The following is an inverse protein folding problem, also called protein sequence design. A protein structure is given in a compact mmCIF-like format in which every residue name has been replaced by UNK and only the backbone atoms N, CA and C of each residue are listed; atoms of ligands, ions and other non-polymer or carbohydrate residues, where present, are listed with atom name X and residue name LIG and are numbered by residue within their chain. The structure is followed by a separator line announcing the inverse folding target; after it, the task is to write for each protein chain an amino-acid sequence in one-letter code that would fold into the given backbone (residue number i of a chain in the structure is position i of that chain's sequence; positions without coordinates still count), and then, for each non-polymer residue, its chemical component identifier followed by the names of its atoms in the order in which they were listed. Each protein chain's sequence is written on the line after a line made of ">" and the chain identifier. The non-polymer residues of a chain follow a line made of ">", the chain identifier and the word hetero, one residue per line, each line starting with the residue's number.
data_IF_124982115560
#
_entry.id   IF_124982115560
#
_cell.length_a   1.000
_cell.length_b   1.000
_cell.length_c   1.000
_cell.angle_alpha   90.00
_cell.angle_beta   90.00
_cell.angle_gamma   90.00
#
_symmetry.space_group_name_H-M   'P 1'
#
loop_
_entity.id
_entity.type
_entity.pdbx_description
1 polymer ?
#
# COMPACT_ATOMS: atom_id res chain seq x y z
N UNK A 1 1.38 -1.64 6.95
CA UNK A 1 0.82 -0.21 7.29
C UNK A 1 0.21 -0.08 8.62
N UNK A 2 0.37 1.45 9.26
CA UNK A 2 -0.24 1.28 10.42
C UNK A 2 -0.03 2.65 10.80
N UNK A 3 0.68 3.45 10.10
CA UNK A 3 0.82 4.86 10.63
C UNK A 3 0.21 6.23 10.16
N UNK A 4 -0.70 6.98 11.20
CA UNK A 4 -1.50 7.76 11.04
C UNK A 4 -1.23 9.08 9.51
N UNK A 5 0.55 9.35 9.35
CA UNK A 5 0.73 10.21 8.33
C UNK A 5 0.71 9.54 6.87
N UNK A 6 0.60 8.54 6.71
CA UNK A 6 0.36 7.39 5.37
C UNK A 6 -1.05 7.03 5.27
N UNK A 7 -1.85 7.45 6.18
CA UNK A 7 -3.64 6.56 5.65
C UNK A 7 -3.99 6.76 4.48
N UNK A 8 -3.80 7.86 3.14
CA UNK A 8 -4.25 7.61 1.68
C UNK A 8 -3.22 6.49 1.18
N UNK A 9 -2.00 6.57 1.53
CA UNK A 9 -1.36 5.11 0.60
C UNK A 9 -1.93 3.89 1.60
N UNK A 10 -1.96 3.58 2.95
CA UNK A 10 -2.80 2.72 3.47
C UNK A 10 -3.78 1.86 2.70
N UNK A 11 -4.70 2.85 2.10
CA UNK A 11 -5.81 2.67 1.63
C UNK A 11 -5.68 1.73 0.37
N UNK A 12 -4.32 2.65 -0.73
CA UNK A 12 -4.27 2.19 -1.93
C UNK A 12 -3.56 0.55 -1.56
N UNK A 13 -2.09 0.76 -0.84
CA UNK A 13 -1.91 -0.86 -0.79
C UNK A 13 -2.51 -1.43 -0.50
N UNK A 14 -3.69 -1.54 0.53
CA UNK A 14 -4.59 -2.37 0.58
C UNK A 14 -5.58 -3.18 0.04
N UNK A 15 -5.48 -2.47 -1.59
CA UNK A 15 -6.28 -2.77 -2.50
C UNK A 15 -5.73 -3.68 -3.47
N UNK A 16 -4.09 -3.69 -3.32
CA UNK A 16 -3.01 -4.69 -3.58
C UNK A 16 -2.99 -6.17 -3.24
N UNK A 17 -3.72 -6.10 -2.06
CA UNK A 17 -3.52 -7.43 -1.04
C UNK A 17 -4.76 -8.34 -1.23
N UNK A 18 -4.76 -9.46 -1.28
CA UNK A 18 -5.91 -11.05 -1.32
C UNK A 18 -5.95 -10.85 0.70
N UNK A 19 -5.24 -10.87 1.26
CA UNK A 19 -5.68 -11.25 2.93
C UNK A 19 -5.25 -9.78 3.57
N UNK A 20 -5.35 -10.43 5.19
CA UNK A 20 -4.74 -8.86 5.65
C UNK A 20 -4.16 -9.98 6.98
N UNK A 21 -2.95 -9.75 7.65
CA UNK A 21 -2.63 -10.16 8.94
C UNK A 21 -3.13 -8.60 9.96
N UNK A 22 -4.31 -8.65 11.03
CA UNK A 22 -3.95 -8.26 12.03
C UNK A 22 -3.39 -8.53 13.34
N UNK A 23 -2.13 -7.60 13.04
CA UNK A 23 -0.96 -7.74 14.64
C UNK A 23 -1.64 -6.91 15.62
N UNK A 24 -1.71 -8.02 16.46
CA UNK A 24 -2.76 -6.78 18.03
C UNK A 24 -1.34 -7.26 19.13
N UNK A 25 -1.01 -6.54 19.83
CA UNK A 25 -0.27 -6.51 21.08
C UNK A 25 -0.68 -7.03 22.27
N UNK A 26 -1.03 -8.30 23.00
CA UNK A 26 -1.01 -8.76 23.94
C UNK A 26 -1.18 -8.54 25.09
N UNK A 27 -0.71 -7.24 25.51
CA UNK A 27 -0.37 -6.75 26.62
C UNK A 27 -1.50 -5.42 26.41
N UNK A 28 -1.11 -4.26 25.04
CA UNK A 28 -1.59 -3.30 24.94
C UNK A 28 -3.17 -3.44 24.12
N UNK A 29 -3.19 -4.18 23.35
CA UNK A 29 -4.59 -4.61 22.65
C UNK A 29 -4.87 -3.56 22.11
N UNK A 30 -6.13 -3.60 21.76
CA UNK A 30 -6.50 -2.78 20.16
C UNK A 30 -5.98 -1.26 20.39
N UNK A 31 -5.68 -0.97 19.10
CA UNK A 31 -5.07 1.07 19.42
C UNK A 31 -5.93 1.18 17.99
N UNK A 32 -5.67 2.91 18.64
CA UNK A 32 -6.54 3.37 17.78
C UNK A 32 -6.30 3.39 16.15
N UNK A 33 -5.50 3.42 15.68
CA UNK A 33 -4.47 2.78 14.36
C UNK A 33 -4.95 1.60 13.95
N UNK A 34 -5.36 1.09 14.71
CA UNK A 34 -5.81 -0.80 14.46
C UNK A 34 -6.94 -0.59 13.59
N UNK A 35 -7.74 0.39 14.56
CA UNK A 35 -8.88 0.44 14.38
C UNK A 35 -9.08 1.60 12.80
N UNK A 36 -8.46 1.83 12.51
CA UNK A 36 -8.43 2.87 11.44
C UNK A 36 -8.22 1.92 10.25
N UNK A 37 -6.98 1.18 10.21
CA UNK A 37 -6.67 0.39 9.26
C UNK A 37 -7.19 -0.83 8.75
N UNK A 38 -8.01 -1.23 10.15
CA UNK A 38 -9.24 -2.49 9.75
C UNK A 38 -10.34 -2.03 9.48
N UNK A 39 -10.42 -0.76 9.50
CA UNK A 39 -12.12 -0.64 8.86
C UNK A 39 -11.82 -0.09 7.35
N UNK A 40 -11.09 0.37 7.05
CA UNK A 40 -10.26 0.47 5.98
C UNK A 40 -10.34 -1.00 4.82
N UNK A 41 -9.21 -2.43 5.41
CA UNK A 41 -9.50 -3.51 5.06
C UNK A 41 -10.86 -4.36 5.32
N UNK A 42 -11.45 -3.96 5.91
CA UNK A 42 -13.30 -4.13 6.11
C UNK A 42 -13.92 -4.12 5.08
N UNK A 43 -13.65 -2.53 4.63
CA UNK A 43 -14.44 -1.86 3.81
C UNK A 43 -14.32 -2.46 1.73
N UNK A 44 -12.84 -3.37 1.74
CA UNK A 44 -11.95 -3.46 0.78
C UNK A 44 -12.83 -5.26 0.44
N UNK A 45 -13.16 -5.77 1.52
CA UNK A 45 -13.74 -6.86 1.41
C UNK A 45 -12.84 -7.92 2.14
N UNK A 46 -11.63 -7.22 2.37
CA UNK A 46 -10.74 -8.58 3.22
C UNK A 46 -10.64 -9.22 4.37
N UNK A 47 -10.40 -10.19 4.19
CA UNK A 47 -10.87 -11.19 5.20
C UNK A 47 -9.32 -11.40 6.16
N UNK A 48 -9.46 -10.66 7.85
CA UNK A 48 -8.08 -10.79 8.42
C UNK A 48 -7.70 -11.98 8.35
N UNK A 49 -6.38 -12.46 8.82
CA UNK A 49 -6.33 -13.24 9.88
C UNK A 49 -5.42 -12.73 11.48
N UNK A 50 -6.45 -12.93 12.45
CA UNK A 50 -5.84 -11.87 13.91
C UNK A 50 -4.99 -12.82 14.12
N UNK A 51 -3.86 -12.22 14.67
CA UNK A 51 -2.71 -12.38 15.24
C UNK A 51 -2.47 -11.57 16.94
N UNK A 52 -2.59 -12.14 17.54
CA UNK A 52 -2.29 -11.45 18.98
C UNK A 52 -0.47 -12.46 19.18
N UNK A 53 -0.17 -11.34 19.11
CA UNK A 53 1.94 -11.08 19.23
C UNK A 53 2.08 -10.48 20.74
N UNK A 54 3.08 -10.67 20.55
CA UNK A 54 3.99 -10.41 22.04
C UNK A 54 3.82 -11.18 23.31
N UNK A 55 3.18 -12.43 22.80
CA UNK A 55 3.20 -13.74 24.08
C UNK A 55 3.84 -14.10 24.94
N UNK A 56 5.26 -13.37 24.62
CA UNK A 56 6.37 -13.60 25.87
C UNK A 56 6.67 -12.36 26.66
N UNK A 57 5.69 -11.29 26.76
CA UNK A 57 4.99 -10.27 28.04
C UNK A 57 5.30 -10.92 29.05
N UNK A 58 5.15 -9.90 30.30
CA UNK A 58 4.82 -11.20 31.31
C UNK A 58 3.42 -10.45 31.68
N UNK A 59 3.42 -9.23 30.94
CA UNK A 59 1.48 -8.67 31.16
C UNK A 59 0.97 -8.80 30.23
N UNK A 60 0.92 -10.22 29.73
CA UNK A 60 -0.09 -10.34 28.58
C UNK A 60 -1.28 -11.00 29.04
N UNK A 61 -2.55 -10.22 28.16
CA UNK A 61 -4.13 -10.88 28.76
C UNK A 61 -4.49 -11.08 27.22
N UNK A 62 -3.88 -12.12 26.82
CA UNK A 62 -4.18 -12.61 25.17
C UNK A 62 -6.08 -12.92 25.17
N UNK A 63 -6.35 -13.22 26.06
CA UNK A 63 -8.07 -13.38 25.83
C UNK A 63 -8.64 -12.05 26.08
N UNK A 64 -8.42 -11.39 26.96
CA UNK A 64 -9.14 -10.07 26.82
C UNK A 64 -8.71 -9.55 25.49
N UNK A 65 -7.79 -9.30 25.12
CA UNK A 65 -7.63 -8.93 23.44
C UNK A 65 -8.39 -9.59 22.72
N UNK A 66 -8.18 -10.28 22.72
CA UNK A 66 -9.11 -11.36 21.67
C UNK A 66 -10.90 -10.80 21.82
N UNK A 67 -11.11 -10.61 22.64
CA UNK A 67 -12.54 -10.09 23.17
C UNK A 67 -12.64 -8.55 22.55
N UNK A 68 -11.64 -7.73 23.02
CA UNK A 68 -12.04 -6.46 22.40
C UNK A 68 -11.07 -6.46 21.50
N UNK A 69 -10.70 -7.67 20.51
CA UNK A 69 -10.52 -7.13 18.78
C UNK A 69 -12.10 -7.62 18.09
N UNK A 70 -12.82 -8.53 18.97
CA UNK A 70 -13.66 -9.33 18.23
C UNK A 70 -15.02 -8.01 18.37
N UNK A 71 -15.17 -7.29 19.87
CA UNK A 71 -15.96 -5.54 19.84
C UNK A 71 -15.67 -4.94 18.63
N UNK A 72 -14.44 -4.89 18.30
CA UNK A 72 -13.55 -4.16 17.43
C UNK A 72 -14.26 -3.99 16.01
N UNK A 73 -14.51 -5.64 15.74
CA UNK A 73 -15.01 -6.28 14.50
C UNK A 73 -16.55 -5.51 13.95
N UNK A 74 -17.18 -5.91 15.49
CA UNK A 74 -18.66 -5.62 15.49
C UNK A 74 -18.77 -3.94 15.30
N UNK A 75 -18.16 -3.08 16.08
CA UNK A 75 -18.20 -2.09 16.12
C UNK A 75 -17.81 -1.20 14.30
N UNK A 76 -17.35 -2.08 13.57
CA UNK A 76 -16.86 -1.62 12.51
C UNK A 76 -17.93 -1.92 11.41
N UNK A 77 -18.98 -2.63 12.07
CA UNK A 77 -20.02 -2.84 10.82
C UNK A 77 -19.45 -4.73 10.02
N UNK A 78 -18.59 -5.54 10.67
CA UNK A 78 -18.18 -6.27 10.01
C UNK A 78 -19.03 -7.52 9.88
N UNK A 79 -18.90 -8.10 8.01
CA UNK A 79 -19.86 -9.07 7.84
C UNK A 79 -20.05 -10.39 8.56
N UNK A 80 -20.58 -11.45 8.85
CA UNK A 80 -20.39 -13.03 8.88
C UNK A 80 -19.05 -13.20 8.79
N UNK A 81 -19.12 -13.17 7.53
CA UNK A 81 -17.57 -14.04 7.10
C UNK A 81 -16.45 -12.87 7.45
N UNK A 82 -16.24 -12.06 7.71
CA UNK A 82 -15.16 -11.34 8.62
C UNK A 82 -15.40 -11.59 9.97
N UNK A 83 -16.43 -11.96 10.87
CA UNK A 83 -16.39 -11.62 12.20
C UNK A 83 -15.91 -13.37 11.99
N UNK A 84 -15.78 -14.47 11.17
CA UNK A 84 -15.62 -15.69 11.27
C UNK A 84 -14.04 -15.51 11.19
N UNK A 85 -13.03 -15.04 11.89
CA UNK A 85 -11.93 -14.68 11.60
C UNK A 85 -10.84 -15.77 12.05
N UNK A 86 -10.40 -16.10 11.79
CA UNK A 86 -9.27 -17.30 12.36
C UNK A 86 -7.67 -16.25 13.20
N UNK A 87 -7.59 -17.00 14.34
CA UNK A 87 -6.98 -16.49 15.50
C UNK A 87 -5.43 -17.03 15.98
N UNK A 88 -4.69 -16.37 15.76
CA UNK A 88 -3.39 -17.10 16.18
C UNK A 88 -2.54 -16.27 17.25
N UNK A 89 -1.77 -17.09 18.25
CA UNK A 89 -1.21 -16.44 19.19
C UNK A 89 0.47 -16.58 18.84
N UNK A 90 0.80 -15.79 18.88
CA UNK A 90 2.41 -15.82 18.51
C UNK A 90 3.40 -14.81 19.27
N UNK A 91 4.50 -15.01 19.38
CA UNK A 91 5.97 -14.13 19.87
C UNK A 91 6.71 -14.37 18.85
N UNK A 92 6.27 -12.92 17.40
CA UNK A 92 7.57 -12.79 16.67
C UNK A 92 9.04 -12.37 17.10
N UNK A 93 9.02 -11.91 18.31
CA UNK A 93 10.30 -12.17 19.12
C UNK A 93 10.94 -13.28 18.78
N UNK A 94 10.53 -14.00 19.22
CA UNK A 94 10.94 -15.95 19.62
C UNK A 94 10.53 -16.19 18.67
N UNK A 95 10.07 -16.65 17.34
CA UNK A 95 10.02 -16.87 16.47
C UNK A 95 9.08 -18.17 16.14
N UNK A 96 7.68 -18.03 16.71
CA UNK A 96 6.82 -19.11 16.85
C UNK A 96 5.36 -18.38 16.61
N UNK A 97 4.14 -19.32 15.85
CA UNK A 97 3.04 -18.93 16.23
C UNK A 97 2.14 -20.12 16.87
N UNK A 98 1.42 -20.23 17.12
CA UNK A 98 -0.07 -21.33 18.03
C UNK A 98 -1.34 -21.35 17.70
N UNK A 99 -2.11 -22.17 17.65
CA UNK A 99 -3.42 -22.05 17.47
C UNK A 99 -3.81 -22.13 19.08
N UNK A 100 -3.04 -22.04 20.37
CA UNK A 100 -3.58 -21.68 21.46
C UNK A 100 -2.69 -21.29 22.17
N UNK A 101 -3.03 -20.73 23.22
CA UNK A 101 -2.15 -19.40 23.85
C UNK A 101 -1.26 -20.56 24.90
N UNK A 102 -1.30 -21.87 25.53
CA UNK A 102 -0.20 -22.11 25.75
C UNK A 102 0.09 -23.53 24.92
N UNK A 103 0.07 -22.74 23.52
CA UNK A 103 0.48 -24.21 22.63
C UNK A 103 2.26 -24.66 22.42
N UNK A 104 2.38 -25.34 21.95
CA UNK A 104 4.22 -26.30 21.66
C UNK A 104 4.80 -25.02 21.46
N UNK A 105 4.97 -23.78 21.10
CA UNK A 105 5.50 -22.62 20.69
C UNK A 105 7.05 -22.90 19.82
N UNK A 106 6.71 -23.73 18.83
CA UNK A 106 7.85 -24.18 18.30
C UNK A 106 8.48 -23.51 17.19
N UNK A 107 7.44 -22.94 16.10
CA UNK A 107 7.77 -22.40 14.45
C UNK A 107 6.92 -21.66 14.50
N UNK A 108 6.69 -21.04 13.05
CA UNK A 108 6.27 -19.92 12.47
C UNK A 108 4.97 -21.03 11.31
N UNK A 109 5.19 -22.24 11.14
CA UNK A 109 4.20 -22.62 10.37
C UNK A 109 2.70 -22.88 10.60
N UNK A 110 2.33 -22.70 11.85
CA UNK A 110 0.91 -23.02 11.71
C UNK A 110 0.07 -21.32 11.58
N UNK A 111 1.44 -20.35 11.09
CA UNK A 111 0.76 -18.91 10.92
C UNK A 111 0.98 -18.91 8.68
N UNK A 112 2.20 -19.44 9.01
CA UNK A 112 2.07 -19.91 7.25
C UNK A 112 1.06 -20.40 6.62
N UNK A 113 0.72 -21.77 7.49
CA UNK A 113 0.03 -22.83 6.74
C UNK A 113 -1.55 -22.17 6.78
N UNK A 114 -1.49 -21.02 8.28
CA UNK A 114 -2.91 -20.71 7.92
C UNK A 114 -3.33 -19.45 7.00
N UNK A 115 -2.18 -18.85 6.16
CA UNK A 115 -2.04 -18.07 5.69
C UNK A 115 -2.20 -18.59 3.98
N UNK A 116 -1.54 -19.89 3.70
CA UNK A 116 -2.25 -20.66 2.62
C UNK A 116 -3.53 -21.19 2.42
N UNK A 117 -3.98 -21.27 3.75
CA UNK A 117 -5.57 -22.19 3.70
C UNK A 117 -6.28 -20.69 3.78
N UNK A 118 -6.16 -19.61 4.35
CA UNK A 118 -7.35 -18.88 4.30
C UNK A 118 -7.46 -18.06 3.72
N UNK A 119 -6.01 -17.61 2.86
CA UNK A 119 -6.12 -16.06 1.77
C UNK A 119 -5.85 -17.30 -0.25
N UNK A 120 -7.28 -17.46 -0.20
CA UNK A 120 -7.81 -17.59 -1.83
C UNK A 120 -6.52 -17.01 -2.03
N UNK A 121 -6.02 -17.36 -3.34
CA UNK A 121 -5.18 -16.68 -4.76
C UNK A 121 -6.39 -15.70 -5.91
N UNK A 122 -6.18 -14.71 -6.24
CA UNK A 122 -7.04 -13.95 -7.00
C UNK A 122 -7.27 -15.05 -8.24
N UNK A 123 -8.28 -15.15 -8.78
CA UNK A 123 -8.96 -15.21 -9.89
C UNK A 123 -8.30 -14.43 -11.40
N UNK A 124 -7.17 -14.31 -11.70
CA UNK A 124 -6.92 -13.59 -12.49
C UNK A 124 -6.97 -14.40 -14.03
N UNK A 125 -7.43 -13.11 -15.10
CA UNK A 125 -7.00 -13.66 -16.47
C UNK A 125 -5.67 -13.28 -16.92
N UNK A 126 -4.80 -14.19 -17.36
CA UNK A 126 -3.93 -13.84 -17.87
C UNK A 126 -3.43 -13.54 -19.14
N UNK A 127 -4.79 -14.29 -19.78
CA UNK A 127 -4.84 -14.27 -21.61
C UNK A 127 -5.09 -12.60 -22.15
N UNK A 128 -5.92 -11.98 -21.18
CA UNK A 128 -6.19 -10.96 -21.39
C UNK A 128 -5.35 -9.72 -22.34
N UNK A 129 -5.68 -8.65 -23.01
CA UNK A 129 -4.63 -7.61 -22.76
C UNK A 129 -4.21 -6.84 -21.07
N UNK A 130 -3.03 -6.51 -21.49
CA UNK A 130 -2.19 -5.85 -20.00
C UNK A 130 -3.17 -4.95 -19.72
N UNK A 131 -3.40 -4.90 -18.59
CA UNK A 131 -3.76 -4.10 -17.38
C UNK A 131 -3.51 -3.71 -15.99
N UNK A 132 -2.76 -2.56 -15.26
CA UNK A 132 -2.28 -2.73 -13.93
C UNK A 132 -3.03 -1.02 -13.45
N UNK A 133 -3.27 -1.24 -12.24
CA UNK A 133 -3.85 0.13 -11.26
C UNK A 133 -2.27 0.84 -10.65
N UNK A 134 -2.44 1.74 -10.64
CA UNK A 134 -1.36 2.55 -10.17
C UNK A 134 -1.41 2.61 -8.82
N UNK A 135 -1.28 2.40 -7.51
CA UNK A 135 -1.08 2.34 -6.47
C UNK A 135 -0.04 3.61 -5.75
N UNK A 136 1.06 3.29 -6.02
CA UNK A 136 2.17 4.44 -5.38
C UNK A 136 3.04 4.90 -6.72
N UNK A 137 3.73 6.25 -6.59
CA UNK A 137 4.44 6.89 -7.60
C UNK A 137 5.68 7.09 -6.87
N UNK A 138 6.67 6.99 -7.40
CA UNK A 138 7.98 6.79 -7.13
C UNK A 138 9.01 7.72 -8.31
N UNK A 139 9.79 8.71 -7.98
CA UNK A 139 10.88 9.26 -8.60
C UNK A 139 12.32 8.50 -8.76
N UNK A 140 12.61 8.12 -9.31
CA UNK A 140 13.80 7.65 -9.67
C UNK A 140 15.10 8.74 -10.39
N UNK A 141 15.95 8.91 -10.05
CA UNK A 141 17.24 9.39 -10.86
C UNK A 141 17.57 9.01 -12.15
N UNK A 142 17.36 7.82 -12.22
CA UNK A 142 17.91 7.22 -13.22
C UNK A 142 16.91 6.47 -13.84
N UNK A 143 15.31 6.33 -13.38
CA UNK A 143 14.54 5.76 -14.58
C UNK A 143 13.66 6.59 -14.33
N UNK A 144 13.67 7.81 -13.97
CA UNK A 144 12.46 8.86 -14.02
C UNK A 144 11.23 8.59 -13.08
N UNK A 145 9.73 8.84 -13.49
CA UNK A 145 9.04 8.37 -13.35
C UNK A 145 8.77 6.90 -13.06
N UNK A 146 8.07 6.71 -11.52
CA UNK A 146 8.05 4.80 -11.37
C UNK A 146 6.69 4.79 -11.01
N UNK A 147 5.59 3.90 -11.73
CA UNK A 147 4.78 3.55 -11.30
C UNK A 147 4.75 2.01 -10.52
N UNK A 148 4.05 1.97 -9.33
CA UNK A 148 4.59 0.20 -8.79
C UNK A 148 2.27 0.32 -8.61
N UNK A 149 2.00 -0.87 -8.89
CA UNK A 149 0.89 -1.39 -8.67
C UNK A 149 0.82 -3.06 -8.99
N UNK A 150 -0.21 -3.76 -8.54
CA UNK A 150 -1.08 -5.02 -8.79
C UNK A 150 -1.01 -4.54 -10.36
N UNK A 151 -0.71 -6.01 -10.98
CA UNK A 151 -1.52 -6.19 -12.58
C UNK A 151 -2.41 -7.36 -12.02
N UNK A 152 -3.33 -6.53 -12.76
CA UNK A 152 -4.70 -6.71 -12.64
C UNK A 152 -5.40 -8.14 -13.63
N UNK A 153 -4.86 -7.93 -15.13
CA UNK A 153 -4.91 -8.86 -15.92
C UNK A 153 -3.85 -9.15 -16.93
N UNK A 154 -3.58 -9.87 -17.72
CA UNK A 154 -2.67 -9.92 -18.82
C UNK A 154 -1.28 -10.25 -18.35
N UNK A 155 -0.22 -10.08 -19.21
CA UNK A 155 1.28 -9.96 -19.39
C UNK A 155 1.82 -8.45 -19.15
N UNK A 156 2.69 -7.90 -18.73
CA UNK A 156 3.25 -6.59 -18.99
C UNK A 156 4.91 -7.45 -19.81
N UNK A 157 5.19 -6.43 -20.80
CA UNK A 157 6.29 -7.38 -21.32
C UNK A 157 7.38 -5.69 -21.47
N UNK A 158 8.57 -5.77 -21.62
CA UNK A 158 9.65 -5.01 -21.24
C UNK A 158 9.36 -4.60 -22.92
N UNK A 159 9.58 -2.92 -23.54
CA UNK A 159 9.16 -2.63 -24.52
C UNK A 159 7.54 -2.76 -25.45
N UNK A 160 7.12 -3.11 -24.48
CA UNK A 160 5.83 -2.97 -25.39
C UNK A 160 5.27 -1.37 -25.11
N UNK A 161 4.36 -1.21 -26.24
CA UNK A 161 3.62 -0.33 -26.02
C UNK A 161 2.66 -0.02 -25.18
N UNK A 162 2.57 1.12 -24.40
CA UNK A 162 1.90 1.03 -23.27
C UNK A 162 0.88 2.69 -23.29
N UNK A 163 -0.26 2.34 -22.65
CA UNK A 163 -0.48 4.04 -22.00
C UNK A 163 -1.82 3.85 -20.81
N UNK A 164 -1.60 5.17 -20.28
CA UNK A 164 -2.28 5.69 -18.90
C UNK A 164 -3.94 6.22 -19.29
N UNK A 165 -4.35 5.38 -18.76
CA UNK A 165 -6.20 6.17 -18.22
C UNK A 165 -6.33 7.14 -17.10
N UNK A 166 -7.42 8.24 -17.27
CA UNK A 166 -7.76 7.85 -15.84
C UNK A 166 -8.97 7.64 -15.88
N UNK A 167 -9.58 8.04 -14.37
CA UNK A 167 -10.70 6.70 -14.18
C UNK A 167 -11.85 7.26 -14.77
N UNK A 168 -11.66 8.35 -15.63
CA UNK A 168 -13.12 8.51 -16.65
C UNK A 168 -12.75 7.85 -17.97
N UNK A 169 -11.62 7.80 -18.40
CA UNK A 169 -11.24 6.18 -19.70
C UNK A 169 -10.19 7.58 -20.46
N UNK A 170 -10.30 8.31 -19.80
CA UNK A 170 -9.58 9.85 -20.90
C UNK A 170 -8.36 9.25 -21.08
N UNK A 171 -7.43 9.18 -21.98
CA UNK A 171 -6.18 9.34 -22.11
C UNK A 171 -5.09 10.13 -21.79
N UNK A 172 -4.45 9.56 -20.69
CA UNK A 172 -3.48 10.95 -19.85
C UNK A 172 -2.16 10.83 -20.50
N UNK A 173 -1.55 9.25 -20.77
CA UNK A 173 0.01 9.12 -21.62
C UNK A 173 -0.01 8.31 -22.45
N UNK A 174 0.84 7.76 -22.94
CA UNK A 174 0.99 6.93 -24.21
C UNK A 174 2.72 6.95 -24.48
N UNK A 175 3.37 5.53 -24.35
CA UNK A 175 4.97 5.41 -24.34
C UNK A 175 5.23 4.18 -24.62
N UNK A 176 6.32 3.61 -24.11
CA UNK A 176 6.68 2.14 -24.24
C UNK A 176 7.18 1.60 -22.55
N UNK A 177 6.99 0.17 -22.24
CA UNK A 177 7.35 0.06 -20.56
C UNK A 177 8.42 -0.35 -20.46
N UNK A 178 9.74 0.59 -20.66
CA UNK A 178 10.92 0.91 -21.22
C UNK A 178 11.67 -0.30 -19.87
N UNK A 179 11.33 -0.31 -18.40
CA UNK A 179 11.78 -1.18 -17.35
C UNK A 179 10.77 -1.84 -16.64
N UNK A 180 10.59 -3.26 -16.00
CA UNK A 180 10.00 -3.41 -15.49
C UNK A 180 10.56 -4.37 -13.95
N UNK A 181 10.53 -4.08 -12.54
CA UNK A 181 10.64 -4.86 -11.68
C UNK A 181 9.93 -5.74 -10.95
N UNK A 182 10.29 -6.23 -10.26
CA UNK A 182 9.56 -7.17 -8.83
C UNK A 182 10.37 -6.68 -7.90
N UNK A 183 9.86 -6.49 -6.21
CA UNK A 183 10.19 -6.75 -5.15
C UNK A 183 10.68 -8.41 -5.13
N UNK A 184 12.21 -8.94 -4.37
CA UNK A 184 12.21 -9.59 -4.13
C UNK A 184 13.09 -9.46 -2.55
N UNK A 185 11.86 -9.83 -1.38
CA UNK A 185 12.39 -8.77 -0.36
C UNK A 185 12.17 -7.99 -0.24
N UNK A 186 13.28 -7.03 0.17
CA UNK A 186 13.66 -5.91 0.39
C UNK A 186 14.23 -5.24 -1.72
N UNK A 187 14.60 -5.75 -1.83
CA UNK A 187 15.52 -5.85 -3.22
C UNK A 187 14.54 -5.34 -4.42
N UNK A 188 15.11 -4.81 -5.35
CA UNK A 188 14.35 -4.70 -6.39
C UNK A 188 14.98 -5.20 -7.68
N UNK A 189 13.90 -5.95 -8.57
CA UNK A 189 14.84 -6.96 -9.36
C UNK A 189 14.14 -6.42 -10.37
N UNK A 190 15.28 -6.41 -11.97
CA UNK A 190 14.47 -6.25 -12.69
C UNK A 190 14.06 -7.74 -13.52
N UNK A 191 12.71 -7.34 -13.94
CA UNK A 191 12.33 -8.39 -14.98
C UNK A 191 11.65 -8.28 -15.98
N UNK A 192 12.10 -9.14 -17.52
CA UNK A 192 11.46 -8.73 -18.41
C UNK A 192 9.51 -8.80 -18.56
N UNK A 193 8.97 -9.86 -18.04
CA UNK A 193 7.48 -10.32 -18.32
C UNK A 193 7.03 -10.21 -16.56
N UNK A 194 5.83 -9.57 -16.45
CA UNK A 194 5.17 -9.80 -15.70
C UNK A 194 3.88 -10.65 -15.86
N UNK A 195 3.73 -10.87 -14.76
CA UNK A 195 2.43 -11.30 -15.22
C UNK A 195 0.73 -11.11 -14.56
N UNK A 196 -0.22 -11.42 -14.35
CA UNK A 196 -1.40 -10.77 -14.10
C UNK A 196 -1.10 -11.39 -12.14
N UNK A 197 -1.90 -10.62 -11.33
CA UNK A 197 -1.67 -11.29 -9.69
C UNK A 197 0.25 -10.58 -9.47
N UNK A 198 0.94 -10.11 -10.28
CA UNK A 198 2.65 -9.30 -9.85
C UNK A 198 2.01 -8.40 -9.62
N UNK A 199 3.10 -7.69 -8.27
CA UNK A 199 3.31 -6.85 -7.99
C UNK A 199 4.24 -6.08 -8.36
N UNK A 200 4.34 -5.22 -9.60
CA UNK A 200 5.63 -4.49 -10.10
C UNK A 200 5.55 -2.80 -10.19
N UNK A 201 6.88 -2.33 -10.62
CA UNK A 201 6.92 -1.61 -10.83
C UNK A 201 8.05 -1.25 -12.20
N UNK A 202 6.73 -0.25 -12.67
CA UNK A 202 7.16 -0.25 -13.86
C UNK A 202 7.31 1.54 -14.65
N UNK A 203 8.34 1.56 -15.31
CA UNK A 203 8.61 2.93 -15.91
C UNK A 203 8.65 3.10 -17.30
N UNK A 204 8.58 4.13 -18.04
CA UNK A 204 8.29 4.99 -19.52
C UNK A 204 6.99 5.70 -19.81
N UNK A 205 6.28 6.02 -18.49
CA UNK A 205 5.62 7.20 -19.09
C UNK A 205 5.69 8.31 -17.82
N UNK A 206 5.19 9.26 -18.63
CA UNK A 206 6.06 10.86 -18.08
C UNK A 206 4.80 11.24 -17.00
N UNK A 207 3.64 11.54 -17.61
CA UNK A 207 2.56 12.04 -16.89
C UNK A 207 1.57 11.36 -16.28
N UNK A 208 1.47 9.62 -16.25
CA UNK A 208 1.02 8.71 -15.64
C UNK A 208 0.79 9.51 -13.69
N UNK A 209 -0.20 8.90 -13.83
CA UNK A 209 -0.71 9.34 -11.47
C UNK A 209 -0.90 8.01 -11.27
N UNK A 210 -0.80 8.40 -9.66
CA UNK A 210 -1.61 7.66 -9.00
C UNK A 210 -2.94 7.21 -9.25
N UNK A 211 -3.37 6.28 -8.91
CA UNK A 211 -5.37 5.75 -9.39
C UNK A 211 -5.70 6.11 -11.30
N UNK A 212 -4.37 5.88 -11.96
CA UNK A 212 -4.77 5.71 -13.29
C UNK A 212 -4.21 4.47 -13.77
N UNK A 213 -5.17 3.80 -14.82
CA UNK A 213 -4.95 2.58 -15.14
C UNK A 213 -3.39 2.69 -16.29
N UNK A 214 -2.57 2.06 -16.22
CA UNK A 214 -1.44 1.79 -17.11
C UNK A 214 -2.11 0.58 -18.03
N UNK A 215 -1.85 0.41 -19.33
CA UNK A 215 -2.61 -0.57 -19.82
C UNK A 215 -1.83 -0.75 -21.24
N UNK A 216 -2.57 -2.01 -22.14
CA UNK A 216 -2.16 -2.22 -23.19
C UNK A 216 -3.04 -0.79 -24.32
N UNK A 217 -2.63 -0.56 -25.40
CA UNK A 217 -3.20 0.71 -26.57
C UNK A 217 -5.00 0.06 -26.27
N UNK A 218 -5.26 -0.84 -26.58
CA UNK A 218 -6.69 -1.50 -26.69
C UNK A 218 -7.36 -1.39 -25.79
N UNK A 219 -6.88 -1.36 -24.79
CA UNK A 219 -7.94 -1.61 -23.15
C UNK A 219 -8.35 -0.03 -23.11
N UNK A 220 -9.81 0.08 -22.50
CA UNK A 220 -10.68 1.41 -22.62
C UNK A 220 -10.92 1.52 -21.66
N UNK A 221 -11.35 0.60 -20.96
CA UNK A 221 -11.92 0.58 -19.44
C UNK A 221 -11.32 0.54 -18.70
N UNK A 222 -11.37 2.04 -17.90
CA UNK A 222 -10.57 1.70 -16.51
C UNK A 222 -10.46 1.06 -15.72
N UNK A 223 -9.55 0.71 -14.91
CA UNK A 223 -9.47 -0.33 -13.47
C UNK A 223 -10.40 0.70 -12.29
N UNK A 224 -11.59 0.03 -11.60
CA UNK A 224 -11.86 1.07 -10.52
C UNK A 224 -10.92 1.24 -9.88
N UNK A 225 -10.76 2.56 -8.98
CA UNK A 225 -10.15 2.91 -8.21
C UNK A 225 -10.87 3.78 -6.96
N UNK A 226 -10.35 4.00 -5.99
CA UNK A 226 -10.70 5.13 -4.58
C UNK A 226 -9.98 6.45 -5.63
N UNK A 227 -10.62 7.75 -5.85
CA UNK A 227 -10.31 8.79 -5.88
C UNK A 227 -9.53 9.45 -4.93
N UNK A 228 -8.31 10.47 -5.13
CA UNK A 228 -7.63 10.72 -4.59
C UNK A 228 -7.81 11.95 -4.11
N UNK A 229 -8.07 12.08 -2.54
CA UNK A 229 -8.72 13.43 -1.53
C UNK A 229 -8.13 14.34 -2.25
N UNK A 230 -8.73 15.70 -2.83
CA UNK A 230 -7.84 16.89 -2.67
C UNK A 230 -7.11 17.42 -1.14
N UNK A 231 -6.47 18.64 -1.53
CA UNK A 231 -5.79 18.77 -0.57
C UNK A 231 -6.91 19.55 0.23
N UNK A 232 -6.78 19.40 2.24
CA UNK A 232 -7.92 19.91 2.45
C UNK A 232 -6.76 21.37 3.17
N UNK A 233 -5.75 21.61 3.50
CA UNK A 233 -5.31 22.65 3.95
C UNK A 233 -4.26 23.44 2.82
N UNK A 234 -4.09 24.60 2.83
CA UNK A 234 -2.64 25.13 2.18
C UNK A 234 -1.86 26.37 2.98
N UNK A 235 -1.04 26.21 2.74
CA UNK A 235 0.29 26.66 3.58
C UNK A 235 1.05 27.63 2.88
N UNK A 236 1.45 28.88 2.81
CA UNK A 236 2.58 29.51 2.09
C UNK A 236 3.80 29.76 2.40
N UNK A 237 4.78 29.53 1.71
CA UNK A 237 6.21 29.09 2.66
C UNK A 237 6.98 30.58 1.51
N UNK A 238 7.88 31.13 2.31
CA UNK A 238 8.08 32.40 1.61
C UNK A 238 9.51 32.65 2.32
N UNK A 239 10.95 32.91 1.35
CA UNK A 239 12.30 33.60 2.15
C UNK A 239 11.89 33.58 3.30
N UNK A 240 12.78 33.55 4.46
CA UNK A 240 12.86 34.30 5.48
C UNK A 240 13.65 35.46 5.39
N UNK A 241 13.16 37.00 5.61
CA UNK A 241 13.74 38.05 5.47
C UNK A 241 14.19 38.74 6.81
N UNK A 242 14.20 38.17 7.75
CA UNK A 242 14.71 38.37 9.26
C UNK A 242 16.18 39.13 8.91
N UNK A 243 16.49 40.01 9.67
CA UNK A 243 17.52 40.49 9.68
C UNK A 243 18.78 39.69 10.19
N UNK A 244 18.28 38.49 10.97
CA UNK A 244 19.24 37.28 10.96
C UNK A 244 19.26 35.97 9.86
N UNK A 245 18.37 36.49 8.86
CA UNK A 245 18.57 35.14 7.90
C UNK A 245 19.84 35.09 7.56
N UNK A 246 20.36 33.63 7.50
CA UNK A 246 21.56 32.96 7.05
C UNK A 246 23.02 33.04 7.92
N UNK A 247 22.18 33.61 9.21
CA UNK A 247 23.83 33.46 10.47
C UNK A 247 23.68 32.20 11.16
N UNK A 248 22.48 31.26 10.97
CA UNK A 248 22.70 29.98 11.15
C UNK A 248 22.26 29.23 10.01
N UNK A 249 22.94 28.39 9.42
CA UNK A 249 22.72 27.55 7.96
C UNK A 249 22.80 28.75 6.97
N UNK A 250 22.18 27.98 5.72
CA UNK A 250 22.58 28.57 4.58
C UNK A 250 20.92 29.28 3.93
N UNK A 251 21.23 30.96 3.86
CA UNK A 251 20.16 31.89 3.34
C UNK A 251 19.85 30.78 1.90
N UNK A 252 18.08 30.46 1.78
CA UNK A 252 17.80 30.02 0.83
C UNK A 252 17.21 31.02 -0.11
N UNK A 253 16.95 30.80 -1.53
CA UNK A 253 16.72 31.74 -2.21
C UNK A 253 14.92 31.12 -2.96
N UNK A 254 14.40 31.90 -3.43
CA UNK A 254 12.87 32.01 -3.53
C UNK A 254 13.00 30.65 -4.38
N UNK A 255 13.78 30.67 -5.33
CA UNK A 255 14.23 30.11 -6.47
C UNK A 255 14.51 28.24 -6.09
N UNK A 256 15.34 28.35 -4.89
CA UNK A 256 15.30 27.04 -4.37
C UNK A 256 14.16 26.74 -3.81
N UNK A 257 13.72 27.27 -3.03
CA UNK A 257 12.09 27.02 -2.02
C UNK A 257 11.12 26.45 -2.85
N UNK A 258 10.77 26.68 -4.14
CA UNK A 258 9.98 26.77 -5.31
C UNK A 258 10.48 25.29 -6.61
N UNK A 259 12.02 25.02 -6.87
CA UNK A 259 12.45 24.03 -6.88
C UNK A 259 11.92 22.71 -5.92
N UNK A 260 12.17 23.00 -4.92
CA UNK A 260 11.94 21.69 -3.85
C UNK A 260 10.61 21.47 -3.68
N UNK A 261 9.48 22.23 -4.01
CA UNK A 261 8.29 22.36 -3.51
C UNK A 261 7.60 21.62 -4.85
N UNK A 262 8.52 22.08 -6.36
CA UNK A 262 8.08 21.61 -7.35
C UNK A 262 7.99 20.17 -7.39
N UNK A 263 9.09 19.35 -6.72
CA UNK A 263 10.04 18.31 -6.83
C UNK A 263 8.97 17.11 -6.35
N UNK A 264 8.98 17.89 -4.97
CA UNK A 264 7.69 17.59 -3.75
C UNK A 264 6.50 17.06 -4.34
N UNK A 265 5.81 17.91 -4.92
CA UNK A 265 4.42 17.97 -5.67
C UNK A 265 4.51 17.23 -6.68
N UNK A 266 5.92 16.80 -7.62
CA UNK A 266 5.73 16.02 -8.58
C UNK A 266 5.75 14.42 -8.01
N UNK A 267 6.24 14.14 -6.87
CA UNK A 267 6.24 12.78 -6.07
C UNK A 267 5.15 12.45 -5.43
N UNK A 268 4.52 13.28 -4.76
CA UNK A 268 3.43 13.20 -3.65
C UNK A 268 1.93 13.53 -4.54
N UNK A 269 1.18 12.87 -4.47
CA UNK A 269 0.18 12.71 -4.97
C UNK A 269 -1.10 13.81 -4.31
N UNK A 270 -0.84 13.93 -2.80
CA UNK A 270 -1.37 14.49 -1.90
C UNK A 270 -0.94 15.92 -1.73
N UNK A 271 0.18 16.54 -2.14
CA UNK A 271 0.29 18.03 -2.67
C UNK A 271 0.25 18.64 -4.11
N UNK A 272 -0.62 19.98 -3.93
CA UNK A 272 -0.86 20.56 -4.91
C UNK A 272 0.66 21.96 -5.12
N UNK A 273 1.10 22.20 -5.81
CA UNK A 273 2.01 23.32 -5.67
C UNK A 273 1.25 24.68 -6.59
N UNK A 274 1.21 25.85 -5.88
CA UNK A 274 0.59 26.87 -6.65
C UNK A 274 1.74 28.20 -6.29
N UNK A 275 2.28 28.49 -7.64
CA UNK A 275 3.22 30.51 -7.22
C UNK A 275 2.20 31.15 -6.77
#
# INVERSE_FOLDING_TARGET
>A
PGHRDFAAEVERVLSMADGALLLIDSAEGVMPQTKFVLSKALKQGLKPIVVINKLDKADQRANEVLDETFDLFVSLDANEEQLDFPVLYASGRSGWADNEVDGPRKNLNPLLDLIVEHVKPADLDKTKPFAMLSTLLYSDSFLGRSLVGRIAQGTAKANQPIKAINLNGEKVDEGKLTKIFRYEGTKKVPIDVGEAGDIVVVAGLEKANVADTICNLEVNDPIPATPIDPPTMSITITVNTSPLAGTEGKKLTSTQIRDRLVQEAQNNVGITFTE
#
